data_IF_098274615741
#
_entry.id   IF_098274615741
#
_cell.length_a   1.000
_cell.length_b   1.000
_cell.length_c   1.000
_cell.angle_alpha   90.00
_cell.angle_beta   90.00
_cell.angle_gamma   90.00
#
_symmetry.space_group_name_H-M   'P 1'
#
loop_
_entity.id
_entity.type
_entity.pdbx_description
1 polymer ?
#
# COMPACT_ATOMS: atom_id res chain seq x y z
N UNK A 1 23.28 7.53 27.39
CA UNK A 1 23.98 8.03 28.24
C UNK A 1 25.19 6.37 28.48
N UNK A 2 24.58 5.08 28.62
CA UNK A 2 25.96 3.88 28.37
C UNK A 2 26.24 3.72 27.82
N UNK A 3 25.94 4.18 26.40
CA UNK A 3 26.99 3.92 25.10
C UNK A 3 27.71 5.05 24.73
N UNK A 4 28.00 6.03 25.49
CA UNK A 4 28.44 7.20 25.58
C UNK A 4 29.44 6.82 26.87
N UNK A 5 29.23 6.37 27.85
CA UNK A 5 29.92 5.99 28.98
C UNK A 5 31.31 4.73 28.50
N UNK A 6 30.66 3.88 27.92
CA UNK A 6 31.11 2.67 27.15
C UNK A 6 32.31 3.12 26.57
N UNK A 7 32.29 3.91 25.46
CA UNK A 7 33.07 4.63 24.43
C UNK A 7 33.92 5.84 24.98
N UNK A 8 33.70 6.35 26.19
CA UNK A 8 34.28 7.28 26.78
C UNK A 8 35.17 6.09 27.89
N UNK A 9 34.99 4.90 28.30
CA UNK A 9 35.35 4.11 29.24
C UNK A 9 35.98 3.47 28.17
N UNK A 10 36.03 3.05 27.21
CA UNK A 10 36.63 2.29 25.97
C UNK A 10 38.19 3.16 25.62
N UNK A 11 38.18 4.70 25.66
CA UNK A 11 39.09 5.18 25.40
C UNK A 11 39.96 5.55 26.38
N UNK A 12 39.20 5.66 27.25
CA UNK A 12 40.22 5.74 28.89
C UNK A 12 41.25 4.73 29.00
N UNK A 13 40.33 3.31 28.36
CA UNK A 13 41.37 2.12 28.67
C UNK A 13 42.41 1.96 27.39
N UNK A 14 42.18 2.46 26.59
CA UNK A 14 43.27 2.38 25.37
C UNK A 14 42.33 0.99 24.90
N UNK A 15 41.32 0.52 25.12
CA UNK A 15 40.79 -0.74 24.33
C UNK A 15 40.24 -0.64 23.27
N UNK A 16 40.38 -1.12 21.63
CA UNK A 16 39.70 -0.87 20.57
C UNK A 16 38.58 -1.59 20.73
N UNK A 17 38.51 -2.53 21.47
CA UNK A 17 37.54 -3.41 21.32
C UNK A 17 35.80 -2.96 22.37
N UNK A 18 36.58 -2.50 23.35
CA UNK A 18 35.39 -1.94 23.47
C UNK A 18 34.22 -0.79 23.32
N UNK A 19 35.00 0.12 22.14
CA UNK A 19 35.05 1.26 21.75
C UNK A 19 34.14 0.46 19.85
N UNK A 20 34.78 -0.49 20.03
CA UNK A 20 33.99 -1.04 18.77
C UNK A 20 32.78 -2.04 18.78
N UNK A 21 32.50 -2.36 20.23
CA UNK A 21 31.18 -2.64 20.70
C UNK A 21 30.43 -1.73 20.47
N UNK A 22 31.06 -0.58 21.52
CA UNK A 22 30.03 0.56 21.73
C UNK A 22 29.67 1.50 20.77
N UNK A 23 30.35 1.01 19.35
CA UNK A 23 30.14 1.92 18.02
C UNK A 23 28.65 0.99 17.35
N UNK A 24 29.16 -0.49 17.30
CA UNK A 24 28.26 -1.26 16.82
C UNK A 24 26.71 -1.56 17.18
N UNK A 25 26.76 -1.32 18.32
CA UNK A 25 25.63 -1.20 19.32
C UNK A 25 24.74 0.11 19.06
N UNK A 26 25.33 1.52 18.74
CA UNK A 26 24.56 2.34 18.16
C UNK A 26 24.48 2.55 16.75
N UNK A 27 25.06 2.09 15.79
CA UNK A 27 24.87 1.89 14.93
C UNK A 27 23.34 1.14 14.07
N UNK A 28 23.28 -0.07 14.43
CA UNK A 28 22.42 -0.46 13.83
C UNK A 28 20.81 -0.39 13.76
N UNK A 29 20.40 0.86 15.07
CA UNK A 29 19.55 1.42 15.80
C UNK A 29 18.92 2.19 14.52
N UNK A 30 19.29 3.29 13.74
CA UNK A 30 19.06 4.21 13.03
C UNK A 30 19.25 3.49 11.16
N UNK A 31 19.92 2.32 10.90
CA UNK A 31 20.18 1.95 9.83
C UNK A 31 19.01 0.60 9.74
N UNK A 32 18.87 -0.01 10.58
CA UNK A 32 16.85 -0.57 10.71
C UNK A 32 15.62 0.47 10.33
N UNK A 33 15.95 1.41 10.79
CA UNK A 33 14.55 2.37 11.08
C UNK A 33 15.11 3.00 9.07
N UNK A 34 15.44 3.03 8.89
CA UNK A 34 16.18 3.53 7.21
C UNK A 34 15.67 2.33 6.62
N UNK A 35 15.69 1.31 6.81
CA UNK A 35 15.84 0.32 6.02
C UNK A 35 14.22 -0.29 5.98
N UNK A 36 13.54 -0.37 7.46
CA UNK A 36 12.12 -0.33 7.36
C UNK A 36 11.24 0.70 6.70
N UNK A 37 11.64 2.07 7.00
CA UNK A 37 11.09 3.23 6.21
C UNK A 37 11.33 3.03 5.09
N UNK A 38 12.60 2.76 4.36
CA UNK A 38 12.63 2.70 3.03
C UNK A 38 11.85 2.05 1.84
N UNK A 39 11.64 -0.08 3.05
CA UNK A 39 10.73 -0.57 2.11
C UNK A 39 9.14 -0.09 2.10
N UNK A 40 8.82 0.34 3.60
CA UNK A 40 7.57 0.92 3.73
C UNK A 40 7.25 2.05 3.32
N UNK A 41 8.46 2.65 2.27
CA UNK A 41 8.19 3.94 0.40
C UNK A 41 7.82 3.15 -0.04
N UNK A 42 8.77 2.22 -0.71
CA UNK A 42 9.34 1.28 -1.95
C UNK A 42 8.01 0.59 -1.85
N UNK A 43 7.20 -0.24 -1.10
CA UNK A 43 5.96 -1.16 -0.85
C UNK A 43 4.61 -0.55 -1.36
N UNK A 44 4.98 0.87 -0.71
CA UNK A 44 3.59 1.64 -0.67
C UNK A 44 3.67 2.69 -2.18
N UNK A 45 4.93 2.85 -2.94
CA UNK A 45 5.04 3.03 -4.20
C UNK A 45 4.55 1.94 -5.25
N UNK A 46 4.94 0.87 -4.98
CA UNK A 46 4.82 -0.10 -5.68
C UNK A 46 3.01 -0.37 -5.67
N UNK A 47 2.50 -0.47 -4.76
CA UNK A 47 1.40 -0.85 -4.74
C UNK A 47 0.23 0.54 -5.34
N UNK A 48 1.07 1.67 -5.82
CA UNK A 48 0.33 3.23 -6.29
C UNK A 48 0.73 2.85 -7.70
N UNK A 49 1.12 2.23 -8.24
CA UNK A 49 1.06 1.62 -9.82
C UNK A 49 0.23 0.72 -10.23
N UNK A 50 -0.69 0.61 -9.49
CA UNK A 50 -1.99 -0.65 -10.21
C UNK A 50 -2.81 0.23 -10.24
N UNK A 51 -3.60 0.21 -11.54
CA UNK A 51 -4.77 0.95 -12.08
C UNK A 51 -5.88 0.33 -11.43
N UNK A 52 -6.45 1.53 -10.94
CA UNK A 52 -7.73 1.43 -9.68
C UNK A 52 -8.91 1.90 -10.38
N UNK A 53 -10.17 1.54 -8.99
CA UNK A 53 -11.55 2.12 -10.42
C UNK A 53 -11.32 4.03 -9.85
N UNK A 54 -10.45 4.38 -9.63
CA UNK A 54 -10.24 5.84 -10.20
C UNK A 54 -9.97 6.34 -11.78
N UNK A 55 -9.01 4.80 -11.96
CA UNK A 55 -8.86 5.19 -13.75
C UNK A 55 -9.99 4.37 -14.58
N UNK A 56 -11.18 4.07 -14.06
CA UNK A 56 -12.55 3.49 -14.74
C UNK A 56 -12.85 4.69 -14.98
N UNK A 57 -13.28 5.37 -13.56
CA UNK A 57 -13.61 6.38 -13.58
C UNK A 57 -13.72 7.23 -14.43
N UNK A 58 -12.67 7.60 -14.71
CA UNK A 58 -11.92 8.41 -15.60
C UNK A 58 -11.85 7.95 -16.97
N UNK A 59 -11.79 6.77 -17.36
CA UNK A 59 -11.91 5.92 -18.61
C UNK A 59 -13.29 6.90 -19.31
N UNK A 60 -14.51 6.43 -18.22
CA UNK A 60 -15.92 6.48 -18.32
C UNK A 60 -16.24 7.83 -18.53
N UNK A 61 -15.95 8.88 -17.55
CA UNK A 61 -16.12 10.02 -17.60
C UNK A 61 -15.82 10.33 -19.02
N UNK A 62 -14.54 10.07 -19.58
CA UNK A 62 -13.96 10.58 -20.64
C UNK A 62 -14.93 10.42 -22.01
N UNK A 63 -14.91 8.85 -22.18
CA UNK A 63 -16.34 8.21 -22.95
C UNK A 63 -17.40 9.34 -23.00
N UNK A 64 -17.89 9.19 -21.70
CA UNK A 64 -19.55 10.26 -21.58
C UNK A 64 -19.56 11.29 -22.62
N UNK A 65 -18.31 12.26 -21.65
CA UNK A 65 -18.16 13.70 -22.55
C UNK A 65 -17.63 13.62 -24.08
N UNK A 66 -16.94 12.62 -24.43
CA UNK A 66 -16.52 12.81 -26.08
C UNK A 66 -17.90 12.60 -26.40
N UNK A 67 -18.75 11.16 -26.55
CA UNK A 67 -19.94 10.71 -26.76
C UNK A 67 -20.87 11.52 -26.65
N UNK A 68 -20.97 12.70 -25.44
CA UNK A 68 -21.95 13.57 -25.40
C UNK A 68 -21.64 14.69 -26.42
N UNK A 69 -20.40 14.85 -27.16
CA UNK A 69 -20.34 15.67 -27.73
C UNK A 69 -20.07 15.10 -29.33
N UNK A 70 -21.10 14.46 -29.63
CA UNK A 70 -21.07 13.37 -30.57
C UNK A 70 -19.93 12.84 -31.19
N UNK A 71 -19.16 12.40 -31.08
CA UNK A 71 -17.83 11.64 -31.10
C UNK A 71 -18.84 10.37 -31.52
N UNK A 72 -17.99 9.92 -32.63
CA UNK A 72 -18.30 7.90 -32.65
C UNK A 72 -17.02 7.56 -31.50
N UNK A 73 -17.60 5.85 -31.17
CA UNK A 73 -17.21 5.23 -30.13
C UNK A 73 -15.77 4.66 -30.43
N UNK A 74 -15.34 4.97 -31.60
CA UNK A 74 -13.97 4.84 -31.82
C UNK A 74 -13.12 5.72 -31.56
N UNK A 75 -13.25 7.02 -32.03
CA UNK A 75 -12.74 8.47 -31.23
C UNK A 75 -13.07 8.57 -30.04
N UNK A 76 -14.02 8.67 -29.60
CA UNK A 76 -14.43 8.95 -27.84
C UNK A 76 -13.38 7.85 -26.94
N UNK A 77 -13.38 6.60 -27.96
CA UNK A 77 -12.17 5.74 -26.81
C UNK A 77 -10.99 5.96 -27.28
N UNK A 78 -10.12 6.68 -28.46
CA UNK A 78 -8.90 7.03 -28.68
C UNK A 78 -8.68 8.00 -27.78
N UNK A 79 -10.06 9.58 -27.57
CA UNK A 79 -9.93 10.48 -26.92
C UNK A 79 -9.47 10.03 -25.40
N UNK A 80 -10.45 9.11 -24.95
CA UNK A 80 -10.61 8.34 -23.79
C UNK A 80 -9.12 7.94 -23.24
N UNK A 81 -8.76 7.31 -23.67
CA UNK A 81 -7.09 6.54 -23.54
C UNK A 81 -5.66 7.81 -23.31
N UNK A 82 -6.04 8.74 -23.77
CA UNK A 82 -5.21 10.08 -23.73
C UNK A 82 -5.33 10.67 -22.63
N UNK A 83 -6.46 10.56 -21.77
CA UNK A 83 -6.86 11.31 -20.53
C UNK A 83 -6.90 10.05 -19.10
N UNK A 84 -7.49 8.57 -19.62
CA UNK A 84 -6.87 7.34 -18.48
C UNK A 84 -6.10 6.57 -19.04
N UNK A 85 -4.36 7.73 -18.46
CA UNK A 85 -2.81 7.06 -18.71
C UNK A 85 -2.69 5.62 -17.72
N UNK A 86 -3.65 5.45 -16.75
CA UNK A 86 -3.55 4.59 -15.72
C UNK A 86 -3.82 3.08 -16.55
N UNK A 87 -4.47 3.10 -17.47
CA UNK A 87 -5.29 1.87 -18.25
C UNK A 87 -4.47 1.56 -19.60
N UNK A 88 -3.78 0.74 -19.65
CA UNK A 88 -3.48 0.49 -20.81
C UNK A 88 -4.49 -0.13 -21.90
N UNK A 89 -4.83 1.03 -23.02
CA UNK A 89 -6.09 0.88 -23.77
C UNK A 89 -5.43 0.77 -25.64
N UNK A 90 -4.41 0.25 -25.52
CA UNK A 90 -3.80 0.29 -27.26
C UNK A 90 -4.30 -0.72 -27.91
N UNK A 91 -4.46 -1.90 -27.19
CA UNK A 91 -5.17 -2.67 -27.75
C UNK A 91 -6.60 -3.06 -28.40
N UNK A 92 -7.52 -2.31 -27.18
CA UNK A 92 -8.69 -2.00 -27.79
C UNK A 92 -8.85 -0.73 -28.90
N UNK A 93 -8.33 0.15 -28.25
CA UNK A 93 -8.18 1.50 -29.79
C UNK A 93 -7.80 1.05 -31.11
N UNK A 94 -6.85 -0.23 -31.50
CA UNK A 94 -6.10 -0.25 -32.39
C UNK A 94 -7.50 -1.24 -32.70
N UNK A 95 -7.96 -2.13 -32.27
CA UNK A 95 -9.23 -2.93 -32.42
C UNK A 95 -10.18 -1.71 -33.21
N UNK A 96 -10.54 -0.72 -32.70
CA UNK A 96 -11.55 0.05 -33.12
C UNK A 96 -11.42 0.78 -34.34
N UNK A 97 -9.72 1.57 -33.98
CA UNK A 97 -9.44 2.33 -35.39
C UNK A 97 -9.47 0.95 -36.87
N UNK A 98 -9.06 0.18 -36.80
CA UNK A 98 -9.46 -1.08 -37.50
C UNK A 98 -10.78 -1.01 -37.92
N UNK A 99 -11.43 -0.47 -37.33
CA UNK A 99 -13.39 -1.29 -37.47
C UNK A 99 -13.68 -2.13 -37.09
N UNK A 100 -13.20 -2.93 -36.54
CA UNK A 100 -13.39 -4.45 -35.56
C UNK A 100 -14.76 -4.39 -35.37
N UNK A 101 -15.51 -5.59 -35.29
CA UNK A 101 -17.02 -5.88 -34.49
C UNK A 101 -16.72 -4.94 -32.92
N UNK A 102 -17.73 -4.05 -32.37
CA UNK A 102 -17.69 -3.56 -31.42
C UNK A 102 -17.77 -4.73 -29.93
N UNK A 103 -18.01 -5.62 -30.26
CA UNK A 103 -17.79 -7.00 -29.82
C UNK A 103 -16.45 -7.03 -29.41
N UNK A 104 -15.72 -7.65 -29.96
CA UNK A 104 -14.29 -7.78 -29.66
C UNK A 104 -13.65 -6.27 -29.22
N UNK A 105 -13.90 -5.45 -29.19
CA UNK A 105 -13.60 -3.96 -29.01
C UNK A 105 -13.93 -3.91 -27.21
N UNK A 106 -15.04 -4.33 -27.08
CA UNK A 106 -15.52 -5.07 -25.96
C UNK A 106 -14.93 -5.59 -24.93
N UNK A 107 -14.68 -6.78 -25.71
CA UNK A 107 -13.79 -7.78 -25.16
C UNK A 107 -12.37 -7.29 -24.54
N UNK A 108 -11.72 -6.80 -25.29
CA UNK A 108 -10.43 -6.11 -25.38
C UNK A 108 -10.48 -5.35 -24.32
N UNK A 109 -11.72 -4.39 -24.46
CA UNK A 109 -12.15 -3.82 -22.34
C UNK A 109 -11.92 -4.19 -21.66
N UNK A 110 -12.49 -5.00 -21.43
CA UNK A 110 -12.90 -6.21 -20.50
C UNK A 110 -12.08 -7.06 -19.86
N UNK A 111 -10.93 -7.14 -20.79
CA UNK A 111 -9.29 -8.03 -20.17
C UNK A 111 -9.10 -7.05 -19.66
N UNK A 112 -8.49 -5.67 -20.13
CA UNK A 112 -7.51 -4.70 -19.85
C UNK A 112 -7.87 -3.69 -18.85
N UNK A 113 -9.32 -3.20 -18.10
CA UNK A 113 -9.72 -2.86 -17.12
C UNK A 113 -10.40 -3.67 -15.74
N UNK A 114 -9.14 -3.15 -15.16
CA UNK A 114 -9.31 -3.79 -14.01
C UNK A 114 -10.33 -4.08 -12.82
N UNK A 115 -11.60 -3.21 -13.02
CA UNK A 115 -12.20 -2.80 -12.32
C UNK A 115 -13.33 -2.29 -12.68
N UNK A 116 -14.44 -3.22 -12.68
CA UNK A 116 -16.04 -3.05 -13.72
C UNK A 116 -15.79 -3.09 -15.18
N UNK A 117 -14.41 -4.15 -15.41
CA UNK A 117 -14.38 -4.64 -17.04
C UNK A 117 -15.80 -4.92 -17.63
N UNK A 118 -16.21 -5.98 -17.28
CA UNK A 118 -17.79 -6.29 -17.87
C UNK A 118 -18.77 -5.34 -17.71
N UNK A 119 -18.61 -4.29 -16.88
CA UNK A 119 -19.41 -3.64 -17.07
C UNK A 119 -19.45 -2.38 -18.18
N UNK A 120 -18.23 -1.84 -18.49
CA UNK A 120 -17.53 -1.09 -19.20
C UNK A 120 -17.95 -1.60 -20.61
N UNK A 121 -17.77 -3.01 -20.46
CA UNK A 121 -17.64 -3.83 -22.08
C UNK A 121 -19.33 -4.08 -22.23
N UNK A 122 -20.05 -4.03 -21.69
CA UNK A 122 -21.58 -4.26 -21.93
C UNK A 122 -22.33 -2.67 -22.39
N UNK A 123 -21.84 -1.87 -21.60
CA UNK A 123 -21.91 -0.62 -21.82
C UNK A 123 -21.79 -0.21 -23.36
N UNK A 124 -20.39 -0.53 -24.05
CA UNK A 124 -19.76 -0.48 -25.26
C UNK A 124 -20.77 -0.94 -26.28
N UNK A 125 -21.02 -2.40 -25.71
CA UNK A 125 -21.88 -3.18 -26.51
C UNK A 125 -22.92 -2.63 -27.00
N UNK A 126 -24.30 -2.40 -26.20
CA UNK A 126 -24.99 -1.47 -26.11
C UNK A 126 -24.96 -0.10 -26.50
N UNK A 127 -23.81 0.58 -26.57
CA UNK A 127 -23.86 1.77 -27.00
C UNK A 127 -23.60 1.71 -28.94
N UNK A 128 -22.63 0.50 -29.27
CA UNK A 128 -22.76 0.01 -30.39
C UNK A 128 -24.00 -0.23 -31.45
N UNK A 129 -25.04 -1.02 -30.52
CA UNK A 129 -26.00 -1.48 -31.06
C UNK A 129 -27.05 -0.24 -31.05
N UNK A 130 -26.93 0.38 -30.07
CA UNK A 130 -27.99 1.20 -30.18
C UNK A 130 -28.21 2.53 -30.87
N UNK A 131 -26.82 3.18 -31.37
CA UNK A 131 -26.34 3.89 -32.28
C UNK A 131 -26.51 5.01 -31.87
N UNK A 132 -27.58 5.47 -30.66
CA UNK A 132 -27.94 6.82 -30.14
C UNK A 132 -27.16 6.88 -28.86
N UNK A 133 -27.63 8.57 -29.03
CA UNK A 133 -26.71 8.80 -27.35
C UNK A 133 -26.42 8.48 -26.30
N UNK A 134 -25.52 7.80 -26.25
CA UNK A 134 -24.94 6.62 -25.57
C UNK A 134 -24.34 7.44 -24.24
N UNK A 135 -23.70 8.50 -23.61
CA UNK A 135 -23.32 9.51 -23.02
C UNK A 135 -23.63 9.15 -21.96
N UNK A 136 -24.98 9.07 -21.62
CA UNK A 136 -25.66 8.99 -20.22
C UNK A 136 -25.73 7.42 -19.78
N UNK A 137 -25.12 6.48 -20.64
CA UNK A 137 -25.18 5.05 -20.57
C UNK A 137 -23.55 4.89 -19.48
N UNK A 138 -22.43 5.77 -20.20
CA UNK A 138 -21.09 5.76 -19.29
C UNK A 138 -20.91 6.88 -18.37
N UNK A 139 -22.03 7.70 -18.15
CA UNK A 139 -22.00 8.64 -16.91
C UNK A 139 -22.27 7.94 -15.63
N UNK A 140 -23.66 7.08 -16.34
CA UNK A 140 -23.64 6.22 -14.97
C UNK A 140 -22.54 5.30 -14.59
N UNK A 141 -21.63 4.36 -15.50
CA UNK A 141 -20.93 3.83 -15.37
C UNK A 141 -19.46 4.53 -14.66
N UNK A 142 -19.52 5.67 -15.19
CA UNK A 142 -18.58 6.85 -14.59
C UNK A 142 -18.45 7.14 -12.74
N UNK A 143 -20.37 7.19 -12.53
CA UNK A 143 -20.33 7.56 -11.08
C UNK A 143 -20.31 5.95 -10.59
N UNK A 144 -20.95 5.48 -10.97
CA UNK A 144 -20.55 4.20 -10.45
C UNK A 144 -19.20 3.25 -9.89
N UNK A 145 -18.15 3.78 -10.62
CA UNK A 145 -16.62 3.71 -10.58
C UNK A 145 -16.54 4.72 -9.61
N UNK A 146 -16.80 5.65 -9.71
CA UNK A 146 -16.51 6.81 -8.54
C UNK A 146 -16.73 6.37 -7.35
N UNK A 147 -17.63 6.11 -7.09
CA UNK A 147 -18.76 5.52 -5.91
C UNK A 147 -17.73 4.51 -5.35
N UNK A 148 -17.14 3.53 -6.03
CA UNK A 148 -16.72 2.30 -5.96
C UNK A 148 -15.01 2.65 -5.60
N UNK A 149 -14.43 4.07 -6.22
CA UNK A 149 -13.57 4.28 -5.97
C UNK A 149 -13.33 4.98 -4.44
N UNK A 150 -14.65 5.86 -4.25
CA UNK A 150 -14.80 6.36 -2.97
C UNK A 150 -15.14 5.64 -1.50
N UNK A 151 -15.66 4.33 -2.01
CA UNK A 151 -15.22 3.17 -0.58
C UNK A 151 -14.38 2.71 -0.94
N UNK A 152 -13.44 2.40 -2.18
CA UNK A 152 -12.48 1.90 -2.02
C UNK A 152 -10.97 2.88 -1.31
N UNK A 153 -11.44 3.85 -1.46
CA UNK A 153 -10.30 4.81 -0.85
C UNK A 153 -10.68 4.97 1.04
N UNK A 154 -11.87 4.85 1.20
CA UNK A 154 -12.51 5.17 2.41
C UNK A 154 -12.21 3.85 3.42
N UNK A 155 -12.11 2.71 3.07
CA UNK A 155 -11.51 1.61 3.49
C UNK A 155 -10.25 1.57 3.62
N UNK A 156 -9.28 2.07 2.33
CA UNK A 156 -8.26 2.24 2.80
C UNK A 156 -7.75 3.39 3.77
N UNK A 157 -7.79 4.09 4.12
CA UNK A 157 -8.39 5.39 4.83
C UNK A 157 -8.24 4.68 6.56
N UNK A 158 -9.25 3.77 6.44
CA UNK A 158 -9.90 3.56 7.86
C UNK A 158 -8.40 2.71 7.96
N UNK A 159 -8.04 1.65 7.12
CA UNK A 159 -7.02 0.87 7.39
C UNK A 159 -5.74 0.78 7.82
N UNK A 160 -5.74 2.06 6.67
CA UNK A 160 -3.96 2.75 7.14
C UNK A 160 -3.53 3.55 8.63
N UNK A 161 -5.01 4.20 9.14
CA UNK A 161 -5.35 4.28 10.55
C UNK A 161 -5.13 2.89 11.41
N UNK A 162 -5.92 2.07 11.08
CA UNK A 162 -5.95 1.00 12.17
C UNK A 162 -4.35 0.58 12.10
N UNK A 163 -3.52 0.46 11.45
CA UNK A 163 -2.31 0.18 10.50
C UNK A 163 -1.45 0.83 11.56
N UNK A 164 -1.67 2.09 11.71
CA UNK A 164 -0.72 2.91 12.09
C UNK A 164 -1.01 2.66 13.55
N UNK A 165 -1.82 2.81 14.40
CA UNK A 165 -2.21 2.48 15.23
C UNK A 165 -1.52 1.19 16.05
N UNK A 166 -2.00 0.16 15.22
CA UNK A 166 -1.23 -1.09 15.50
C UNK A 166 0.25 -1.46 15.58
N UNK A 167 0.69 -0.59 14.54
CA UNK A 167 2.30 -0.32 14.51
C UNK A 167 2.91 0.58 15.67
N UNK A 168 1.95 1.68 16.17
CA UNK A 168 2.49 2.43 17.48
C UNK A 168 2.42 1.32 18.83
N UNK A 169 1.42 0.23 18.56
CA UNK A 169 0.85 -0.18 19.62
C UNK A 169 1.84 -1.69 19.94
N UNK A 170 1.85 -2.17 19.11
CA UNK A 170 2.66 -2.99 18.87
C UNK A 170 4.76 -2.78 19.12
N UNK A 171 5.18 -1.56 18.59
CA UNK A 171 5.89 -0.98 18.85
C UNK A 171 6.75 -0.34 20.11
N UNK A 172 5.87 0.58 20.59
CA UNK A 172 6.06 0.96 21.75
C UNK A 172 6.80 0.26 22.93
N UNK A 173 6.17 -1.01 23.45
CA UNK A 173 6.92 -1.73 23.90
C UNK A 173 8.15 -2.41 23.71
N UNK A 174 8.40 -2.83 22.52
CA UNK A 174 9.50 -3.45 21.92
C UNK A 174 10.84 -1.97 21.74
N UNK A 175 10.49 -1.14 21.81
CA UNK A 175 11.41 0.06 21.47
C UNK A 175 11.38 0.48 23.31
N UNK A 176 10.40 0.36 24.11
CA UNK A 176 10.95 0.34 25.36
C UNK A 176 11.94 -0.72 25.72
N UNK A 177 11.58 -1.78 25.52
CA UNK A 177 12.78 -3.21 25.84
C UNK A 177 14.00 -2.97 25.37
N UNK A 178 14.00 -2.35 23.86
CA UNK A 178 15.37 -1.80 23.53
C UNK A 178 15.97 -1.31 24.30
N UNK A 179 15.46 0.04 24.73
CA UNK A 179 15.85 1.22 25.29
C UNK A 179 16.24 0.57 26.34
N UNK A 180 15.29 -0.09 27.21
CA UNK A 180 16.29 -0.69 28.86
C UNK A 180 17.06 -1.63 28.30
N UNK A 181 17.38 -2.23 27.48
CA UNK A 181 18.15 -2.66 27.23
C UNK A 181 19.36 -2.26 26.72
N UNK A 182 19.62 -0.86 26.22
CA UNK A 182 20.81 -0.81 25.99
C UNK A 182 20.87 0.37 26.83
N UNK A 183 20.23 0.59 28.05
CA UNK A 183 20.25 1.66 29.19
C UNK A 183 20.49 0.68 30.56
N UNK A 184 21.28 -0.52 30.11
CA UNK A 184 21.63 -1.46 31.07
C UNK A 184 20.17 -1.84 32.54
N UNK A 185 19.03 -1.00 31.92
CA UNK A 185 17.94 -1.28 32.69
C UNK A 185 17.38 -2.74 32.93
N UNK A 186 17.73 -3.57 32.31
CA UNK A 186 17.25 -5.01 32.36
C UNK A 186 18.74 -5.77 33.57
N UNK A 187 20.17 -5.32 33.58
CA UNK A 187 20.67 -5.64 33.97
C UNK A 187 20.98 -6.25 35.59
N UNK A 188 19.74 -5.23 36.45
CA UNK A 188 19.59 -5.68 37.97
C UNK A 188 18.63 -7.30 37.91
N UNK A 189 17.73 -7.41 37.09
CA UNK A 189 16.87 -8.29 36.74
C UNK A 189 17.62 -9.78 36.06
N UNK A 190 18.82 -9.63 35.45
CA UNK A 190 19.42 -10.77 35.12
C UNK A 190 20.58 -11.18 36.06
N UNK A 191 21.39 -10.21 37.10
CA UNK A 191 21.85 -10.41 38.39
C UNK A 191 20.99 -10.79 39.79
N UNK A 192 19.86 -10.79 39.83
CA UNK A 192 19.17 -11.33 40.86
C UNK A 192 18.59 -12.25 41.48
N UNK A 193 19.62 -13.23 40.12
CA UNK A 193 19.74 -14.94 40.13
C UNK A 193 18.25 -15.16 39.74
N UNK A 194 17.82 -16.40 39.53
CA UNK A 194 17.19 -17.40 38.84
C UNK A 194 15.78 -16.78 38.62
N UNK A 195 15.51 -16.22 39.70
CA UNK A 195 13.82 -15.77 39.96
C UNK A 195 13.82 -14.55 38.52
N UNK A 196 14.71 -13.54 39.35
CA UNK A 196 14.85 -12.31 38.47
C UNK A 196 15.08 -12.27 36.59
N UNK A 197 15.73 -13.55 36.56
CA UNK A 197 16.19 -13.97 34.35
C UNK A 197 14.62 -15.07 34.39
N UNK A 198 14.24 -15.17 35.13
CA UNK A 198 12.61 -16.13 35.06
C UNK A 198 11.79 -14.91 34.65
N UNK A 199 11.77 -14.04 35.77
CA UNK A 199 10.73 -12.68 35.37
C UNK A 199 10.52 -11.87 34.21
N UNK A 200 12.03 -11.63 33.80
CA UNK A 200 12.47 -11.28 32.94
C UNK A 200 12.04 -11.59 31.59
N UNK A 201 12.61 -12.82 31.44
CA UNK A 201 11.86 -13.77 30.28
C UNK A 201 10.45 -13.81 29.88
N UNK A 202 9.58 -14.15 31.20
CA UNK A 202 8.27 -13.73 31.27
C UNK A 202 7.70 -12.45 30.88
N UNK A 203 8.47 -11.61 30.70
CA UNK A 203 7.81 -10.09 30.92
C UNK A 203 8.18 -9.84 29.08
N UNK A 204 9.29 -11.05 28.17
CA UNK A 204 9.70 -10.60 26.93
C UNK A 204 9.01 -11.53 26.22
N UNK A 205 8.84 -12.42 26.80
CA UNK A 205 7.55 -13.69 26.19
C UNK A 205 6.23 -13.23 25.95
N UNK A 206 5.83 -12.12 26.91
CA UNK A 206 4.61 -11.48 27.17
C UNK A 206 4.45 -10.73 25.79
N UNK A 207 5.53 -9.35 25.85
CA UNK A 207 5.75 -8.63 24.69
C UNK A 207 5.80 -9.45 23.22
N UNK A 208 6.62 -10.53 23.21
CA UNK A 208 6.70 -11.32 21.85
C UNK A 208 5.09 -11.91 21.47
N UNK A 209 4.83 -12.65 22.97
CA UNK A 209 3.05 -12.71 22.49
C UNK A 209 2.05 -11.67 21.99
N UNK A 210 2.37 -10.54 22.53
CA UNK A 210 1.49 -9.23 22.05
C UNK A 210 1.29 -8.45 20.91
N UNK A 211 2.59 -9.00 20.18
CA UNK A 211 3.36 -8.47 19.07
C UNK A 211 2.67 -9.36 18.23
N UNK A 212 2.53 -10.82 18.29
CA UNK A 212 2.56 -11.74 17.32
C UNK A 212 0.79 -11.44 17.31
N UNK A 213 0.05 -11.71 18.62
CA UNK A 213 -1.27 -11.53 18.06
C UNK A 213 -1.47 -10.39 17.50
N UNK A 214 -0.99 -8.83 17.67
CA UNK A 214 -1.44 -7.51 16.69
C UNK A 214 -0.89 -8.08 15.00
N UNK A 215 0.33 -8.61 15.52
CA UNK A 215 0.50 -8.87 13.91
C UNK A 215 -0.73 -9.88 12.90
N UNK A 216 -1.02 -10.93 13.71
CA UNK A 216 -1.55 -11.80 13.09
C UNK A 216 -3.51 -11.09 12.80
N UNK A 217 -3.83 -10.21 13.91
CA UNK A 217 -5.16 -9.64 13.29
C UNK A 217 -4.70 -8.90 12.36
N UNK A 218 -3.76 -8.00 12.10
CA UNK A 218 -3.67 -7.24 11.43
C UNK A 218 -3.01 -7.67 9.73
N UNK A 219 -2.75 -9.25 9.32
CA UNK A 219 -2.64 -9.76 8.60
C UNK A 219 -4.30 -10.42 7.92
N UNK A 220 -4.96 -10.44 9.13
CA UNK A 220 -6.31 -11.48 9.03
C UNK A 220 -7.29 -10.39 8.59
N UNK A 221 -7.09 -9.04 8.26
CA UNK A 221 -7.87 -7.85 7.82
C UNK A 221 -7.43 -7.55 6.55
N UNK A 222 -6.62 -8.16 5.65
CA UNK A 222 -6.51 -8.20 4.41
C UNK A 222 -7.82 -8.78 3.36
N UNK A 223 -8.62 -8.38 2.58
CA UNK A 223 -9.37 -8.69 1.49
C UNK A 223 -8.74 -9.62 0.78
#
# INVERSE_FOLDING_TARGET
>A
MIAVLVIAGGIAAGSPLVVACGLLLVLPVPMLALVMGGWGVWSWRRQRSRPGADDVAELASALASELGSGQTLGRALEAASRRARGIDLDRPVRLAAAGRPSIEVADALQRVVPVMGPELASAYRLSAASGARSGPVFSRVARAAADHAGMAREVRLLSVQARASAAVVAGAPVVLLAVMGATGMLAPLWSAGGLGAAAALVGIGLVVLGVAVVWSMSRRAQP
#
